data_IF_693424858698
#
_entry.id   IF_693424858698
#
_cell.length_a   1.000
_cell.length_b   1.000
_cell.length_c   1.000
_cell.angle_alpha   90.00
_cell.angle_beta   90.00
_cell.angle_gamma   90.00
#
_symmetry.space_group_name_H-M   'P 1'
#
loop_
_entity.id
_entity.type
_entity.pdbx_description
1 polymer ?
#
# COMPACT_ATOMS: atom_id res chain seq x y z
N UNK A 1 -21.92 16.97 16.92
CA UNK A 1 -20.30 17.26 16.07
C UNK A 1 -19.25 16.60 17.27
N UNK A 2 -18.84 16.27 17.95
CA UNK A 2 -18.03 15.05 19.04
C UNK A 2 -18.35 13.84 18.72
N UNK A 3 -19.68 13.31 18.96
CA UNK A 3 -19.27 12.01 18.39
C UNK A 3 -19.24 11.56 17.36
N UNK A 4 -19.64 12.68 16.12
CA UNK A 4 -19.61 12.44 14.64
C UNK A 4 -17.93 12.27 14.46
N UNK A 5 -17.26 13.05 14.54
CA UNK A 5 -15.97 13.16 14.73
C UNK A 5 -15.23 11.73 15.09
N UNK A 6 -15.95 11.59 16.23
CA UNK A 6 -14.92 10.06 16.87
C UNK A 6 -15.11 8.99 16.54
N UNK A 7 -16.57 8.82 15.71
CA UNK A 7 -17.14 8.08 14.87
C UNK A 7 -16.03 7.69 13.64
N UNK A 8 -16.69 8.99 13.28
CA UNK A 8 -15.15 9.13 11.41
C UNK A 8 -13.53 8.37 12.12
N UNK A 9 -13.17 9.21 12.90
CA UNK A 9 -11.75 8.62 13.36
C UNK A 9 -11.16 7.59 13.94
N UNK A 10 -12.66 6.58 14.54
CA UNK A 10 -12.47 5.70 15.17
C UNK A 10 -12.52 4.44 13.40
N UNK A 11 -13.71 5.16 12.63
CA UNK A 11 -13.85 4.19 11.65
C UNK A 11 -12.66 4.19 10.10
N UNK A 12 -11.80 5.51 10.35
CA UNK A 12 -11.20 5.48 9.40
C UNK A 12 -9.53 4.60 10.36
N UNK A 13 -9.73 4.99 11.37
CA UNK A 13 -8.33 4.12 12.64
C UNK A 13 -8.62 2.68 12.49
N UNK A 14 -9.81 1.77 12.42
CA UNK A 14 -10.21 0.02 12.28
C UNK A 14 -10.63 -0.06 11.14
N UNK A 15 -10.12 0.62 9.96
CA UNK A 15 -10.83 0.63 8.73
C UNK A 15 -12.05 -0.15 8.83
N UNK A 16 -13.38 0.63 9.50
CA UNK A 16 -15.08 0.75 10.10
C UNK A 16 -15.55 1.37 8.97
N UNK A 17 -14.92 2.72 8.29
CA UNK A 17 -15.60 3.70 7.74
C UNK A 17 -16.32 3.01 6.32
N UNK A 18 -17.70 3.36 6.08
CA UNK A 18 -17.83 3.17 4.46
C UNK A 18 -16.92 2.57 3.43
N UNK A 19 -15.80 3.48 3.41
CA UNK A 19 -15.02 3.57 2.37
C UNK A 19 -14.26 2.37 2.00
N UNK A 20 -14.03 1.64 3.63
CA UNK A 20 -13.33 0.40 3.24
C UNK A 20 -13.82 -1.18 2.88
N UNK A 21 -15.40 -0.25 2.74
CA UNK A 21 -16.38 -1.88 3.06
C UNK A 21 -15.88 -2.14 0.99
N UNK A 22 -16.49 -3.41 0.74
CA UNK A 22 -16.62 -3.75 -0.49
C UNK A 22 -15.63 -4.85 -0.89
N UNK A 23 -15.03 -5.33 -1.96
CA UNK A 23 -14.71 -6.35 -2.57
C UNK A 23 -13.92 -6.04 -3.89
N UNK A 24 -13.67 -4.41 -4.27
CA UNK A 24 -12.69 -3.89 -4.79
C UNK A 24 -11.57 -3.69 -4.24
N UNK A 25 -10.19 -4.46 -4.45
CA UNK A 25 -8.43 -3.93 -4.33
C UNK A 25 -8.54 -3.12 -3.56
N UNK A 26 -7.90 -2.90 -1.99
CA UNK A 26 -7.78 -1.36 -1.53
C UNK A 26 -6.23 -1.45 -1.41
N UNK A 27 -5.91 -0.42 -1.98
CA UNK A 27 -4.63 0.04 -2.11
C UNK A 27 -3.62 0.91 -0.86
N UNK A 28 -3.04 0.59 -0.42
CA UNK A 28 -2.19 1.93 0.55
C UNK A 28 -0.97 2.17 -0.13
N UNK A 29 -1.07 3.91 -0.58
CA UNK A 29 -0.37 4.85 -1.04
C UNK A 29 0.47 5.32 -0.73
N UNK A 30 1.46 5.60 -0.21
CA UNK A 30 2.56 6.05 0.54
C UNK A 30 3.30 7.31 -0.33
N UNK A 31 2.99 8.27 0.12
CA UNK A 31 3.66 9.71 -1.00
C UNK A 31 4.10 10.84 -0.46
N UNK A 32 4.76 11.82 -1.04
CA UNK A 32 4.93 13.09 -0.64
C UNK A 32 3.62 14.07 0.07
N UNK A 33 3.88 14.48 0.96
CA UNK A 33 2.35 15.14 1.34
C UNK A 33 2.10 15.96 -0.03
N UNK A 34 3.07 16.94 -0.27
CA UNK A 34 2.57 17.55 -1.09
C UNK A 34 2.43 17.27 -2.84
N UNK A 35 2.46 15.93 -3.27
CA UNK A 35 2.26 14.70 -4.36
C UNK A 35 1.34 15.70 -4.71
N UNK A 36 1.12 15.76 -6.12
CA UNK A 36 -0.60 16.36 -6.78
C UNK A 36 -1.45 15.26 -6.60
N UNK A 37 -2.67 15.70 -7.15
CA UNK A 37 -3.82 14.64 -6.76
C UNK A 37 -3.50 13.63 -7.90
N UNK A 38 -3.95 12.20 -7.77
CA UNK A 38 -3.94 11.14 -8.56
C UNK A 38 -4.77 10.80 -9.33
N UNK A 39 -4.63 10.65 -10.68
CA UNK A 39 -5.66 10.59 -11.76
C UNK A 39 -5.68 9.42 -11.89
N UNK A 40 -6.38 8.33 -10.70
CA UNK A 40 -6.83 6.99 -10.99
C UNK A 40 -8.42 6.39 -10.55
N UNK A 41 -8.94 5.90 -11.59
CA UNK A 41 -10.06 5.79 -11.53
C UNK A 41 -10.62 4.97 -9.87
N UNK A 42 -11.69 5.20 -9.19
CA UNK A 42 -12.22 4.99 -8.38
C UNK A 42 -12.36 5.27 -6.78
N UNK A 43 -12.49 5.14 -5.57
CA UNK A 43 -12.56 5.53 -4.61
C UNK A 43 -11.14 5.92 -4.40
N UNK A 44 -11.28 7.45 -3.40
CA UNK A 44 -9.96 7.87 -2.75
C UNK A 44 -10.28 8.19 -1.36
N UNK A 45 -9.01 8.17 -0.22
CA UNK A 45 -9.26 8.70 0.65
C UNK A 45 -8.17 9.32 1.05
N UNK A 46 -7.60 10.56 1.91
CA UNK A 46 -6.83 11.05 2.15
C UNK A 46 -6.81 10.92 3.97
N UNK A 47 -5.40 10.68 4.64
CA UNK A 47 -4.87 10.52 5.32
C UNK A 47 -3.26 11.06 5.77
N UNK A 48 -3.20 11.31 6.82
CA UNK A 48 -1.81 11.99 7.32
C UNK A 48 -1.04 12.91 6.71
N UNK A 49 -2.04 14.18 6.37
CA UNK A 49 -1.57 15.05 5.89
C UNK A 49 -1.54 14.65 4.32
N UNK A 50 -1.82 13.73 3.71
CA UNK A 50 -1.70 13.41 2.42
C UNK A 50 -0.48 12.71 1.90
N UNK A 51 0.00 12.24 2.59
CA UNK A 51 1.15 11.25 2.88
C UNK A 51 0.83 9.95 2.92
N UNK A 52 -0.42 9.62 2.95
CA UNK A 52 -1.49 8.32 2.77
C UNK A 52 -2.31 8.45 2.29
N UNK A 53 -2.33 7.71 0.97
CA UNK A 53 -3.94 7.79 0.49
C UNK A 53 -4.11 6.47 0.17
N UNK A 54 -5.61 6.13 0.47
CA UNK A 54 -6.05 4.79 0.59
C UNK A 54 -6.54 5.08 -1.02
N UNK A 55 -6.62 3.95 -1.86
CA UNK A 55 -7.10 3.93 -3.30
C UNK A 55 -8.10 2.59 -3.52
N UNK A 56 -9.13 2.44 -3.93
CA UNK A 56 -10.24 1.63 -4.03
C UNK A 56 -10.33 1.17 -5.59
N UNK A 57 -9.74 0.36 -6.22
CA UNK A 57 -9.73 0.87 -8.05
C UNK A 57 -9.12 -0.95 -8.64
N UNK A 58 -9.73 -1.54 -8.75
CA UNK A 58 -9.78 -2.63 -10.28
C UNK A 58 -8.44 -2.43 -10.68
N UNK A 59 -8.12 -1.20 -10.97
CA UNK A 59 -6.79 -0.84 -12.12
C UNK A 59 -5.77 -1.75 -11.83
N UNK A 60 -5.15 -2.11 -13.26
CA UNK A 60 -3.73 -2.69 -13.04
C UNK A 60 -2.90 -2.89 -11.83
N UNK A 61 -2.37 -3.42 -11.43
CA UNK A 61 -1.63 -3.32 -10.59
C UNK A 61 -0.43 -2.26 -10.57
N UNK A 62 0.18 -2.40 -12.01
CA UNK A 62 1.27 -2.24 -12.32
C UNK A 62 1.05 -0.50 -12.57
N UNK A 63 -0.34 -0.54 -13.28
CA UNK A 63 -0.47 1.31 -13.68
C UNK A 63 -0.71 1.77 -12.25
N UNK A 64 -0.98 1.30 -11.33
CA UNK A 64 -1.06 2.09 -9.86
C UNK A 64 0.63 2.29 -9.00
N UNK A 65 0.66 1.79 -9.39
CA UNK A 65 2.30 1.37 -9.12
C UNK A 65 2.91 2.36 -9.64
N UNK A 66 3.13 2.62 -10.81
CA UNK A 66 3.63 3.37 -12.09
C UNK A 66 3.25 4.60 -11.41
N UNK A 67 1.86 5.23 -10.83
CA UNK A 67 1.20 6.35 -10.86
C UNK A 67 1.73 6.40 -9.54
N UNK A 68 1.74 6.03 -8.44
CA UNK A 68 2.78 6.01 -7.01
C UNK A 68 4.17 6.30 -7.20
N UNK A 69 4.97 5.94 -7.95
CA UNK A 69 6.63 6.18 -8.82
C UNK A 69 6.63 7.51 -9.11
N UNK A 70 5.88 7.75 -9.90
CA UNK A 70 5.71 9.22 -10.76
C UNK A 70 5.69 10.50 -9.89
N UNK A 71 4.93 9.64 -8.75
CA UNK A 71 4.57 10.68 -7.29
C UNK A 71 5.61 10.55 -6.43
N UNK A 72 6.55 10.79 -6.73
CA UNK A 72 7.84 9.71 -5.95
C UNK A 72 7.27 8.91 -4.61
N UNK A 73 6.45 8.29 -4.97
CA UNK A 73 6.18 7.40 -3.45
C UNK A 73 5.43 5.57 -4.16
N UNK A 74 5.04 4.93 -3.33
CA UNK A 74 4.67 3.55 -3.15
C UNK A 74 3.39 3.03 -3.39
N UNK A 75 3.40 1.94 -3.62
CA UNK A 75 1.54 2.00 -3.55
C UNK A 75 1.59 0.24 -3.26
N UNK A 76 1.40 -0.20 -2.13
CA UNK A 76 0.87 -1.95 -1.53
C UNK A 76 -0.39 -2.09 -1.76
N UNK A 77 -0.60 -3.57 -2.08
CA UNK A 77 -1.94 -4.12 -2.27
C UNK A 77 -2.55 -4.47 -0.88
N UNK A 78 -3.21 -3.41 -0.22
CA UNK A 78 -3.64 -3.99 1.20
C UNK A 78 -4.14 -5.00 1.71
N UNK A 79 -5.90 -4.85 0.67
CA UNK A 79 -6.71 -5.88 0.85
C UNK A 79 -7.10 -6.23 -0.35
N UNK A 80 -7.96 -7.38 -0.95
CA UNK A 80 -8.29 -7.61 -1.84
C UNK A 80 -7.67 -8.44 -3.16
N UNK A 81 -8.10 -8.29 -4.16
CA UNK A 81 -6.83 -8.64 -5.40
C UNK A 81 -6.20 -10.06 -5.74
N UNK A 82 -5.91 -9.96 -6.60
CA UNK A 82 -5.14 -11.41 -6.62
C UNK A 82 -3.35 -11.12 -5.68
N UNK A 83 -3.51 -11.63 -4.79
CA UNK A 83 -2.61 -12.10 -3.72
C UNK A 83 -1.59 -13.16 -4.07
N UNK A 84 -1.74 -13.85 -5.10
CA UNK A 84 -0.82 -14.58 -5.59
C UNK A 84 0.41 -13.85 -6.78
N UNK A 85 -0.07 -12.28 -6.85
CA UNK A 85 0.74 -11.51 -7.92
C UNK A 85 1.63 -10.99 -6.59
N UNK A 86 2.47 -9.65 -7.09
CA UNK A 86 3.97 -9.05 -6.24
C UNK A 86 2.10 -7.76 -5.52
N UNK A 87 2.77 -8.35 -4.17
CA UNK A 87 1.27 -7.37 -3.11
C UNK A 87 2.09 -5.89 -2.57
N UNK A 88 3.69 -6.12 -2.65
CA UNK A 88 4.31 -4.94 -2.48
C UNK A 88 4.68 -4.10 -3.63
N UNK A 89 5.02 -2.99 -3.01
CA UNK A 89 5.50 -2.24 -4.44
C UNK A 89 7.11 -2.60 -4.92
N UNK A 90 7.63 -2.90 -6.46
CA UNK A 90 8.99 -3.71 -6.32
C UNK A 90 9.92 -2.90 -5.82
N UNK A 91 10.81 -3.40 -5.52
CA UNK A 91 12.31 -2.99 -4.98
C UNK A 91 13.12 -2.27 -6.39
N UNK A 92 13.57 -0.93 -5.84
CA UNK A 92 14.80 -0.42 -6.81
C UNK A 92 15.72 -1.64 -6.88
N UNK A 93 16.98 -1.95 -7.62
CA UNK A 93 17.87 -3.04 -7.75
C UNK A 93 18.59 -3.18 -6.69
N UNK A 94 19.34 -1.99 -6.11
CA UNK A 94 19.89 -1.54 -4.91
C UNK A 94 19.18 -1.43 -4.32
N UNK A 95 18.12 -0.97 -3.35
CA UNK A 95 17.10 -1.54 -2.55
C UNK A 95 16.96 -2.73 -2.65
N UNK A 96 16.86 -3.90 -3.20
CA UNK A 96 16.46 -5.18 -3.76
C UNK A 96 17.65 -5.89 -2.69
N UNK A 97 18.99 -5.69 -3.22
CA UNK A 97 20.16 -6.17 -2.94
C UNK A 97 20.43 -5.86 -1.62
N UNK A 98 20.31 -4.65 -0.34
CA UNK A 98 20.52 -4.21 0.45
C UNK A 98 19.68 -5.02 1.22
N UNK A 99 18.40 -5.22 0.89
CA UNK A 99 17.18 -6.44 1.37
C UNK A 99 17.64 -7.92 1.59
N UNK A 100 17.96 -8.56 0.64
CA UNK A 100 18.74 -9.57 0.76
C UNK A 100 19.78 -10.00 1.88
N UNK A 101 20.84 -9.02 1.56
CA UNK A 101 21.73 -9.13 2.68
C UNK A 101 21.26 -8.84 3.93
N UNK A 102 20.54 -7.68 4.89
CA UNK A 102 19.56 -7.92 5.40
C UNK A 102 19.21 -9.08 5.96
N UNK A 103 17.96 -9.67 5.06
CA UNK A 103 17.35 -11.18 5.01
C UNK A 103 18.25 -12.34 5.43
N UNK A 104 19.46 -12.42 4.57
CA UNK A 104 20.79 -13.12 5.06
C UNK A 104 21.47 -13.55 6.85
N UNK A 105 21.35 -11.75 6.89
CA UNK A 105 22.06 -11.47 8.26
C UNK A 105 21.60 -11.84 9.58
N UNK A 106 20.19 -11.74 9.36
CA UNK A 106 19.06 -12.05 10.46
C UNK A 106 18.43 -13.17 10.56
N UNK A 107 18.29 -13.83 9.24
CA UNK A 107 17.46 -14.80 9.00
C UNK A 107 18.23 -16.00 8.46
N UNK A 108 19.67 -16.84 8.64
CA UNK A 108 20.24 -17.40 7.74
C UNK A 108 19.62 -18.74 7.41
N UNK A 109 18.90 -19.35 7.76
CA UNK A 109 18.22 -20.36 7.86
C UNK A 109 16.73 -20.10 7.08
N UNK A 110 16.32 -18.88 6.85
CA UNK A 110 14.94 -18.40 5.58
C UNK A 110 13.49 -19.04 6.68
N UNK A 111 13.31 -19.11 8.05
CA UNK A 111 12.54 -20.06 8.69
C UNK A 111 11.44 -18.53 8.70
N UNK A 112 11.87 -17.27 8.74
CA UNK A 112 10.47 -16.48 9.00
C UNK A 112 9.94 -15.53 7.38
N UNK A 113 8.66 -16.50 7.17
CA UNK A 113 7.83 -15.68 6.09
C UNK A 113 8.33 -16.17 4.48
N UNK A 114 8.91 -17.90 4.28
CA UNK A 114 9.44 -18.25 3.80
C UNK A 114 8.29 -17.64 2.36
N UNK A 115 8.53 -17.51 1.54
CA UNK A 115 8.14 -17.14 0.08
C UNK A 115 7.04 -15.58 0.15
N UNK A 116 7.02 -15.35 1.59
CA UNK A 116 6.16 -13.87 1.40
C UNK A 116 6.67 -12.52 1.30
N UNK A 117 6.12 -11.82 1.22
CA UNK A 117 6.63 -10.15 0.62
C UNK A 117 7.57 -10.04 -0.61
N UNK A 118 8.60 -10.50 -0.60
CA UNK A 118 9.24 -11.13 -1.91
C UNK A 118 10.10 -12.20 -2.29
N UNK A 119 9.53 -12.83 -3.48
CA UNK A 119 9.54 -14.20 -3.07
C UNK A 119 11.40 -14.46 -3.16
N UNK A 120 11.86 -13.52 -3.95
CA UNK A 120 13.41 -13.85 -4.40
C UNK A 120 14.55 -13.42 -2.79
N UNK A 121 13.63 -13.45 -2.07
CA UNK A 121 14.65 -12.60 -0.34
C UNK A 121 14.62 -13.59 0.82
#
# INVERSE_FOLDING_TARGET
>A
EAPEAARLWTGIREHADPFFAGALPLWRLSLPSTAPALVLPGGQLIEWGGALRWLRSDVEAAAVRAAAERAGGTATLFRGGDRASDVFHPLAPVAAALQRRLKQAFDPLGLFNPGRMYPDL
#
